data_IF_184171337726
#
_entry.id   IF_184171337726
#
_cell.length_a   1.000
_cell.length_b   1.000
_cell.length_c   1.000
_cell.angle_alpha   90.00
_cell.angle_beta   90.00
_cell.angle_gamma   90.00
#
_symmetry.space_group_name_H-M   'P 1'
#
loop_
_entity.id
_entity.type
_entity.pdbx_description
1 polymer ?
#
# COMPACT_ATOMS: atom_id res chain seq x y z
N UNK A 1 0.28 6.53 -16.31
CA UNK A 1 0.65 7.03 -14.79
C UNK A 1 1.70 6.30 -14.63
N UNK A 2 2.12 5.08 -14.07
CA UNK A 2 3.02 4.53 -13.74
C UNK A 2 4.47 4.85 -13.91
N UNK A 3 4.60 4.92 -15.19
CA UNK A 3 6.18 5.68 -15.42
C UNK A 3 6.61 7.42 -15.21
N UNK A 4 5.47 8.50 -14.98
CA UNK A 4 5.24 9.27 -14.93
C UNK A 4 5.28 9.63 -13.33
N UNK A 5 5.03 8.77 -12.07
CA UNK A 5 5.31 8.00 -10.93
C UNK A 5 6.73 8.12 -10.59
N UNK A 6 7.57 6.98 -11.84
CA UNK A 6 8.87 6.78 -12.00
C UNK A 6 10.07 8.03 -11.92
N UNK A 7 9.60 8.58 -13.14
CA UNK A 7 9.92 10.27 -13.50
C UNK A 7 10.18 10.98 -12.41
N UNK A 8 8.83 11.28 -11.77
CA UNK A 8 8.50 12.23 -10.65
C UNK A 8 9.40 11.35 -8.80
N UNK A 9 9.43 10.35 -8.96
CA UNK A 9 10.30 9.83 -7.92
C UNK A 9 11.82 10.51 -8.16
N UNK A 10 11.94 9.83 -9.38
CA UNK A 10 13.67 10.46 -9.72
C UNK A 10 14.05 11.68 -9.47
N UNK A 11 13.50 13.04 -10.29
CA UNK A 11 13.36 14.03 -10.05
C UNK A 11 13.19 14.50 -8.45
N UNK A 12 12.55 14.20 -7.99
CA UNK A 12 12.61 14.25 -6.58
C UNK A 12 13.49 14.01 -5.53
N UNK A 13 14.34 12.93 -6.26
CA UNK A 13 15.57 11.94 -5.90
C UNK A 13 16.57 12.73 -6.20
N UNK A 14 16.76 13.11 -7.43
CA UNK A 14 18.06 14.41 -7.32
C UNK A 14 17.86 15.66 -6.93
N UNK A 15 16.93 16.32 -6.81
CA UNK A 15 16.56 17.94 -6.84
C UNK A 15 15.77 17.89 -5.90
N UNK A 16 15.96 17.65 -4.53
CA UNK A 16 15.22 17.60 -2.83
C UNK A 16 14.77 19.36 -2.87
N UNK A 17 14.95 20.58 -3.31
CA UNK A 17 13.76 21.47 -3.76
C UNK A 17 12.27 21.07 -4.05
N UNK A 18 12.51 20.33 -5.12
CA UNK A 18 11.25 19.53 -5.55
C UNK A 18 10.13 18.81 -4.39
N UNK A 19 10.41 18.67 -3.35
CA UNK A 19 10.07 18.17 -1.99
C UNK A 19 9.21 18.96 -1.48
N UNK A 20 9.57 20.25 -1.49
CA UNK A 20 8.42 21.00 -1.35
C UNK A 20 7.08 21.16 -1.62
N UNK A 21 6.89 20.76 -2.83
CA UNK A 21 5.72 20.64 -3.77
C UNK A 21 5.21 19.62 -3.28
N UNK A 22 5.36 18.83 -2.38
CA UNK A 22 4.51 17.56 -1.77
C UNK A 22 3.83 18.21 -0.08
N UNK A 23 4.58 19.41 0.17
CA UNK A 23 4.63 19.29 1.77
C UNK A 23 3.68 20.90 1.62
N UNK A 24 2.87 20.66 2.45
CA UNK A 24 1.77 22.38 2.88
C UNK A 24 2.69 23.32 4.03
N UNK A 25 3.53 23.99 3.52
CA UNK A 25 4.07 25.01 4.91
C UNK A 25 2.98 25.81 5.16
N UNK A 26 1.57 26.17 4.51
CA UNK A 26 0.53 27.10 5.17
C UNK A 26 0.94 28.52 4.35
N UNK A 27 1.97 28.25 3.25
CA UNK A 27 1.85 29.97 2.58
C UNK A 27 1.19 29.47 1.47
N UNK A 28 0.95 31.03 1.20
CA UNK A 28 0.19 31.42 0.02
C UNK A 28 1.01 30.77 -1.44
N UNK A 29 0.46 29.83 -2.17
CA UNK A 29 1.04 28.81 -2.94
C UNK A 29 1.21 29.88 -4.60
N UNK A 30 1.89 29.89 -5.02
CA UNK A 30 2.42 30.93 -6.30
C UNK A 30 1.57 30.53 -7.38
N UNK A 31 1.22 30.66 -8.48
CA UNK A 31 0.37 30.58 -9.99
C UNK A 31 1.11 29.73 -10.90
N UNK A 32 1.06 28.56 -11.13
CA UNK A 32 1.40 28.07 -12.02
C UNK A 32 0.79 28.42 -13.43
N UNK A 33 2.00 28.64 -14.45
CA UNK A 33 1.34 28.68 -15.76
C UNK A 33 1.64 28.05 -16.91
N UNK A 34 0.84 27.32 -17.16
CA UNK A 34 1.02 25.83 -18.12
C UNK A 34 1.41 26.84 -19.04
N UNK A 35 0.93 27.20 -19.99
CA UNK A 35 1.13 28.08 -21.39
C UNK A 35 2.34 29.12 -21.72
N UNK A 36 3.11 29.23 -20.30
CA UNK A 36 4.45 29.79 -20.17
C UNK A 36 5.42 29.44 -21.21
N UNK A 37 6.40 30.08 -21.74
CA UNK A 37 6.83 29.20 -23.32
C UNK A 37 8.86 29.09 -22.64
N UNK A 38 8.74 29.65 -21.61
CA UNK A 38 10.27 29.13 -20.65
C UNK A 38 9.81 28.17 -19.62
N UNK A 39 10.40 27.36 -19.29
CA UNK A 39 10.00 26.84 -18.36
C UNK A 39 10.25 26.85 -16.99
N UNK A 40 11.35 28.06 -17.04
CA UNK A 40 12.18 28.56 -15.83
C UNK A 40 10.75 29.21 -14.93
N UNK A 41 10.18 29.87 -16.14
CA UNK A 41 8.93 31.31 -15.72
C UNK A 41 7.59 30.48 -15.74
N UNK A 42 7.45 29.09 -15.69
CA UNK A 42 5.94 28.50 -15.16
C UNK A 42 6.35 28.89 -13.86
N UNK A 43 6.65 29.23 -12.65
CA UNK A 43 6.36 29.33 -11.30
C UNK A 43 5.85 27.59 -10.69
N UNK A 44 6.26 26.99 -11.29
CA UNK A 44 6.00 25.17 -11.12
C UNK A 44 6.46 24.88 -9.20
N UNK A 45 7.73 25.51 -9.08
CA UNK A 45 8.52 25.43 -8.20
C UNK A 45 7.85 25.74 -6.80
N UNK A 46 7.21 27.17 -6.77
CA UNK A 46 6.34 27.60 -5.95
C UNK A 46 4.88 27.55 -5.49
N UNK A 47 4.56 26.50 -6.43
CA UNK A 47 3.16 25.80 -6.27
C UNK A 47 2.77 24.52 -5.34
N UNK A 48 1.77 24.13 -5.12
CA UNK A 48 2.22 22.66 -4.69
C UNK A 48 0.93 21.78 -6.03
N UNK A 49 1.72 20.50 -5.27
CA UNK A 49 1.30 19.42 -6.79
C UNK A 49 -0.25 18.83 -6.01
N UNK A 50 -1.14 19.31 -6.12
CA UNK A 50 -2.21 18.66 -5.72
C UNK A 50 -2.95 17.43 -6.69
N UNK A 51 -1.97 17.47 -7.99
CA UNK A 51 -2.81 16.22 -8.96
C UNK A 51 -2.11 14.84 -8.00
N UNK A 52 -1.00 15.08 -7.70
CA UNK A 52 -0.20 13.65 -6.68
C UNK A 52 -0.89 13.13 -5.65
N UNK A 53 -2.17 13.93 -5.01
CA UNK A 53 -2.79 13.63 -4.13
C UNK A 53 -4.09 12.74 -4.47
N UNK A 54 -4.49 13.06 -5.67
CA UNK A 54 -5.30 11.99 -6.54
C UNK A 54 -5.08 10.45 -7.07
N UNK A 55 -3.99 10.46 -7.03
CA UNK A 55 -3.08 9.59 -8.00
C UNK A 55 -3.32 8.11 -6.79
N UNK A 56 -3.60 8.24 -5.48
CA UNK A 56 -4.06 6.56 -4.40
C UNK A 56 -5.11 6.45 -5.12
N UNK A 57 -6.15 7.07 -5.71
CA UNK A 57 -7.20 6.43 -5.86
C UNK A 57 -7.20 6.50 -7.17
N UNK A 58 -6.32 5.53 -7.84
CA UNK A 58 -6.09 4.97 -8.79
C UNK A 58 -7.10 3.61 -9.02
N UNK A 59 -7.67 3.44 -9.73
CA UNK A 59 -8.35 1.59 -10.61
C UNK A 59 -7.49 0.37 -9.85
N UNK A 60 -6.17 0.59 -11.02
CA UNK A 60 -5.25 0.01 -10.41
C UNK A 60 -4.56 -0.28 -9.46
N UNK A 61 -4.60 -1.29 -8.49
CA UNK A 61 -4.49 -0.96 -6.74
C UNK A 61 -2.42 -1.22 -7.13
N UNK A 62 -2.06 -1.43 -7.98
CA UNK A 62 -0.34 -1.58 -8.05
C UNK A 62 -0.31 -0.27 -7.94
N UNK A 63 -0.66 1.17 -9.14
CA UNK A 63 -0.59 2.20 -9.42
C UNK A 63 -0.94 3.08 -8.26
N UNK A 64 -1.75 2.63 -7.53
CA UNK A 64 -2.68 3.36 -6.26
C UNK A 64 -1.49 2.77 -5.04
N UNK A 65 -0.86 2.50 -4.90
CA UNK A 65 -0.12 1.90 -4.03
C UNK A 65 1.03 2.40 -4.56
N UNK A 66 2.16 2.59 -5.78
CA UNK A 66 3.02 3.09 -5.72
C UNK A 66 2.90 4.84 -5.61
N UNK A 67 1.90 5.65 -6.03
CA UNK A 67 0.99 6.69 -5.36
C UNK A 67 1.27 7.29 -4.24
N UNK A 68 1.04 5.81 -3.14
CA UNK A 68 0.77 6.35 -1.83
C UNK A 68 2.30 6.13 -1.37
N UNK A 69 3.27 5.60 -2.08
CA UNK A 69 4.73 5.61 -1.38
C UNK A 69 5.17 6.37 -2.12
N UNK A 70 5.28 7.38 -3.24
CA UNK A 70 5.45 9.04 -3.85
C UNK A 70 5.02 9.69 -3.02
N UNK A 71 4.01 10.03 -2.04
CA UNK A 71 3.70 10.90 -1.51
C UNK A 71 4.13 10.74 -0.09
N UNK A 72 4.26 9.45 0.99
CA UNK A 72 5.21 9.36 1.86
C UNK A 72 6.35 9.67 1.82
N UNK A 73 7.14 9.95 0.51
CA UNK A 73 8.35 10.04 0.32
C UNK A 73 10.09 9.05 0.81
N UNK A 74 9.64 7.29 0.92
CA UNK A 74 10.08 6.75 1.44
C UNK A 74 11.44 6.68 0.20
N UNK A 75 11.85 7.32 -0.29
CA UNK A 75 13.50 7.63 -0.99
C UNK A 75 13.80 5.89 -1.17
N UNK A 76 13.96 5.46 -0.23
CA UNK A 76 14.23 3.75 -0.29
C UNK A 76 13.50 3.02 -0.63
N UNK A 77 13.54 2.21 -0.77
CA UNK A 77 13.09 0.98 -1.46
C UNK A 77 12.54 0.87 -3.21
N UNK A 78 11.95 0.13 -3.73
CA UNK A 78 12.23 -0.31 -5.41
C UNK A 78 11.48 0.62 -5.86
N UNK A 79 11.95 1.53 -7.10
CA UNK A 79 11.07 2.10 -7.83
C UNK A 79 10.62 0.85 -8.83
N UNK A 80 9.45 1.51 -9.25
CA UNK A 80 8.09 0.64 -9.91
C UNK A 80 8.95 0.79 -11.56
N UNK A 81 9.44 -0.54 -11.69
CA UNK A 81 10.05 -0.91 -12.85
C UNK A 81 9.31 -1.06 -13.90
N UNK A 82 7.83 -1.06 -13.61
CA UNK A 82 6.51 -1.59 -14.43
C UNK A 82 6.30 0.02 -15.73
N UNK A 83 7.52 1.12 -15.23
CA UNK A 83 6.80 2.19 -16.44
C UNK A 83 7.48 1.86 -17.73
N UNK A 84 7.84 1.11 -18.39
CA UNK A 84 8.51 0.00 -19.34
C UNK A 84 7.36 -0.85 -20.21
N UNK A 85 6.44 -1.63 -19.20
CA UNK A 85 5.29 -2.77 -19.84
C UNK A 85 4.86 -1.88 -20.33
N UNK A 86 4.47 -2.66 -21.64
CA UNK A 86 3.12 -2.40 -22.51
C UNK A 86 1.90 -1.89 -22.12
N UNK A 87 0.72 -1.38 -22.52
CA UNK A 87 -0.75 -1.10 -21.53
C UNK A 87 -1.33 -2.99 -21.70
N UNK A 88 -0.67 -3.82 -22.89
CA UNK A 88 -1.50 -4.89 -23.03
C UNK A 88 -0.74 -5.73 -22.26
N UNK A 89 0.67 -5.89 -21.77
CA UNK A 89 1.28 -6.99 -20.61
C UNK A 89 0.44 -6.35 -19.49
N UNK A 90 0.36 -5.65 -19.13
CA UNK A 90 -0.67 -5.04 -17.92
C UNK A 90 -1.84 -5.68 -18.01
N UNK A 91 -2.60 -5.54 -18.87
CA UNK A 91 -4.01 -6.10 -18.98
C UNK A 91 -3.94 -7.95 -19.29
N UNK A 92 -2.87 -8.50 -19.85
CA UNK A 92 -2.96 -9.47 -19.13
C UNK A 92 -1.95 -10.52 -18.41
N UNK A 93 -1.34 -9.16 -17.54
CA UNK A 93 -1.09 -9.28 -16.26
C UNK A 93 -1.89 -9.52 -15.23
N UNK A 94 -3.34 -8.80 -15.50
CA UNK A 94 -4.09 -8.27 -14.41
C UNK A 94 -5.60 -8.97 -15.13
N UNK A 95 -5.55 -9.66 -16.16
CA UNK A 95 -6.56 -11.04 -16.90
C UNK A 95 -6.98 -11.23 -15.75
N UNK A 96 -8.23 -12.00 -15.19
CA UNK A 96 -8.62 -12.82 -14.27
C UNK A 96 -9.77 -14.39 -14.79
N UNK A 97 -9.72 -13.55 -15.94
CA UNK A 97 -10.65 -14.73 -17.00
C UNK A 97 -10.02 -16.61 -17.14
N UNK A 98 -8.94 -17.13 -16.55
CA UNK A 98 -8.25 -17.95 -16.41
C UNK A 98 -8.52 -17.98 -14.99
N UNK A 99 -8.74 -17.45 -14.18
CA UNK A 99 -9.21 -17.89 -12.71
C UNK A 99 -8.02 -17.84 -11.40
N UNK A 100 -7.21 -17.40 -12.28
CA UNK A 100 -6.10 -16.91 -11.17
C UNK A 100 -6.41 -15.57 -10.17
N UNK A 101 -6.08 -15.46 -8.97
CA UNK A 101 -6.51 -14.31 -7.99
C UNK A 101 -4.63 -14.21 -8.10
N UNK A 102 -4.17 -12.65 -8.42
CA UNK A 102 -2.80 -12.00 -8.07
C UNK A 102 -2.50 -11.16 -7.23
N UNK A 103 -1.58 -11.57 -6.64
CA UNK A 103 -0.70 -12.12 -5.89
C UNK A 103 -2.37 -13.60 -5.45
N UNK A 104 -1.61 -14.53 -5.58
CA UNK A 104 -2.77 -15.48 -5.14
C UNK A 104 -3.06 -15.22 -3.14
N UNK A 105 -4.45 -15.89 -3.17
CA UNK A 105 -4.76 -15.47 -1.76
C UNK A 105 -4.21 -16.86 -0.87
N UNK A 106 -3.60 -16.22 0.50
CA UNK A 106 -2.80 -17.26 1.07
C UNK A 106 -4.37 -17.88 1.64
N UNK A 107 -3.84 -18.97 2.09
CA UNK A 107 -4.47 -19.76 1.95
C UNK A 107 -5.13 -20.26 3.65
N UNK A 108 -5.95 -20.21 4.46
CA UNK A 108 -6.31 -20.10 5.85
C UNK A 108 -5.24 -20.80 6.93
N UNK A 109 -4.63 -20.03 7.56
CA UNK A 109 -3.66 -20.34 8.40
C UNK A 109 -4.65 -22.38 9.12
N UNK A 110 -3.65 -22.78 9.14
CA UNK A 110 -4.12 -24.13 10.02
C UNK A 110 -4.46 -24.23 11.50
N UNK A 111 -5.87 -24.48 11.44
CA UNK A 111 -6.20 -24.52 13.04
C UNK A 111 -5.81 -25.32 13.86
N UNK A 112 -5.08 -25.66 14.70
CA UNK A 112 -4.23 -26.65 15.47
C UNK A 112 -5.80 -26.43 16.20
N UNK A 113 -6.03 -27.78 15.94
CA UNK A 113 -6.96 -28.90 16.83
C UNK A 113 -6.51 -28.76 18.17
N UNK A 114 -7.06 -27.82 19.09
CA UNK A 114 -7.33 -27.95 20.54
C UNK A 114 -8.16 -28.64 21.01
N UNK A 115 -7.42 -30.13 21.50
CA UNK A 115 -8.25 -31.16 22.05
C UNK A 115 -8.87 -31.07 23.47
N UNK A 116 -9.68 -29.88 23.42
CA UNK A 116 -10.52 -29.97 24.90
C UNK A 116 -10.69 -31.31 25.47
N UNK A 117 -10.03 -31.73 25.89
CA UNK A 117 -9.99 -32.49 27.09
C UNK A 117 -10.96 -32.31 28.17
N UNK A 118 -11.96 -32.34 28.36
CA UNK A 118 -12.60 -31.95 30.25
C UNK A 118 -11.65 -31.77 31.24
N UNK A 119 -11.36 -30.66 31.54
CA UNK A 119 -10.39 -30.80 32.12
C UNK A 119 -11.22 -31.68 33.74
N UNK A 120 -12.33 -31.59 34.22
CA UNK A 120 -13.89 -32.24 35.33
C UNK A 120 -13.01 -33.99 35.09
N UNK A 121 -12.65 -34.46 34.14
CA UNK A 121 -12.15 -35.56 34.22
C UNK A 121 -11.03 -36.03 35.27
N UNK A 122 -10.26 -35.17 35.47
CA UNK A 122 -8.78 -35.49 36.73
C UNK A 122 -9.15 -35.22 37.84
N UNK A 123 -10.00 -34.46 38.15
CA UNK A 123 -10.45 -34.31 39.50
C UNK A 123 -11.42 -35.43 40.04
N UNK A 124 -12.65 -35.63 39.08
CA UNK A 124 -13.62 -36.77 40.12
C UNK A 124 -12.89 -38.37 39.98
N UNK A 125 -11.76 -38.18 39.58
CA UNK A 125 -10.58 -39.58 40.10
C UNK A 125 -10.18 -39.51 41.30
N UNK A 126 -9.98 -38.39 41.84
CA UNK A 126 -9.17 -38.40 42.88
C UNK A 126 -10.12 -37.43 44.14
N UNK A 127 -11.91 -38.32 43.99
CA UNK A 127 -12.42 -38.02 45.21
C UNK A 127 -12.78 -39.25 45.80
N UNK A 128 -12.18 -39.78 47.10
CA UNK A 128 -12.78 -40.83 47.08
C UNK A 128 -13.95 -40.70 47.60
N UNK A 129 -15.03 -41.86 47.45
CA UNK A 129 -16.65 -41.72 47.40
C UNK A 129 -16.76 -42.13 48.96
N UNK A 130 -16.86 -41.50 49.26
CA UNK A 130 -17.82 -41.60 51.18
C UNK A 130 -19.24 -41.72 50.70
N UNK A 131 -19.34 -42.90 50.87
CA UNK A 131 -20.69 -43.53 51.32
C UNK A 131 -21.41 -42.22 52.66
N UNK A 132 -22.28 -41.89 52.46
CA UNK A 132 -23.07 -40.96 53.27
C UNK A 132 -23.74 -42.33 54.19
N UNK A 133 -24.19 -43.56 53.92
CA UNK A 133 -24.90 -44.11 54.54
C UNK A 133 -24.42 -45.40 55.28
N UNK A 134 -23.20 -45.25 55.82
CA UNK A 134 -22.16 -46.81 56.36
C UNK A 134 -22.60 -45.82 58.18
N UNK A 135 -23.22 -46.46 59.06
CA UNK A 135 -23.89 -46.61 60.51
C UNK A 135 -22.48 -47.41 60.97
#
# INVERSE_FOLDING_TARGET
AMGLMGAMRLLMARHLALRALLDDDGAIPGVFKPDAKDPAQAGAQSTMLWEACLLPFHWHPTAAKYASHLASMPLEGPAPSVGLTHPDELMAASDVTKGGFRPPVQPPAKRRHISYGPAWKKERLQRPMTDPFRE
#
